data_IF_600892765477
#
_entry.id   IF_600892765477
#
_cell.length_a   1.000
_cell.length_b   1.000
_cell.length_c   1.000
_cell.angle_alpha   90.00
_cell.angle_beta   90.00
_cell.angle_gamma   90.00
#
_symmetry.space_group_name_H-M   'P 1'
#
loop_
_entity.id
_entity.type
_entity.pdbx_description
1 polymer ?
#
# COMPACT_ATOMS: atom_id res chain seq x y z
N UNK A 1 8.02 0.90 -22.29
CA UNK A 1 8.19 0.80 -20.67
C UNK A 1 8.16 2.31 -21.21
N UNK A 2 6.93 2.67 -19.72
CA UNK A 2 6.46 3.71 -19.33
C UNK A 2 7.24 3.69 -18.39
N UNK A 3 8.18 5.11 -18.26
CA UNK A 3 9.12 5.38 -17.25
C UNK A 3 8.75 6.27 -16.01
N UNK A 4 7.81 6.65 -16.03
CA UNK A 4 6.53 7.20 -14.81
C UNK A 4 6.08 5.60 -14.05
N UNK A 5 5.30 4.91 -15.00
CA UNK A 5 4.83 3.66 -14.05
C UNK A 5 5.26 2.82 -13.41
N UNK A 6 6.66 2.75 -13.94
CA UNK A 6 8.04 2.30 -13.15
C UNK A 6 8.41 3.22 -11.86
N UNK A 7 8.53 3.84 -12.11
CA UNK A 7 9.29 5.10 -10.52
C UNK A 7 7.54 4.72 -9.97
N UNK A 8 6.74 4.81 -10.46
CA UNK A 8 5.79 4.39 -9.21
C UNK A 8 5.22 3.24 -8.22
N UNK A 9 5.07 2.28 -9.11
CA UNK A 9 5.06 0.70 -9.04
C UNK A 9 7.18 0.94 -7.75
N UNK A 10 7.80 1.12 -7.94
CA UNK A 10 8.95 0.82 -7.28
C UNK A 10 8.59 1.57 -5.72
N UNK A 11 8.15 2.76 -6.08
CA UNK A 11 7.87 3.76 -4.95
C UNK A 11 6.92 3.57 -3.96
N UNK A 12 5.74 2.50 -4.18
CA UNK A 12 4.47 1.95 -4.10
C UNK A 12 5.06 0.84 -3.32
N UNK A 13 5.91 0.22 -4.06
CA UNK A 13 6.06 -1.16 -3.16
C UNK A 13 7.03 -0.66 -2.17
N UNK A 14 8.41 0.08 -2.22
CA UNK A 14 9.36 0.49 -1.01
C UNK A 14 8.48 1.17 -0.12
N UNK A 15 7.60 1.91 -0.47
CA UNK A 15 6.88 2.03 1.03
C UNK A 15 5.95 1.63 1.68
N UNK A 16 5.45 0.63 0.57
CA UNK A 16 4.23 -0.43 1.80
C UNK A 16 5.01 -1.63 2.36
N UNK A 17 5.99 -2.06 1.31
CA UNK A 17 6.89 -3.08 1.83
C UNK A 17 7.42 -2.96 3.27
N UNK A 18 7.85 -1.62 3.05
CA UNK A 18 8.79 -1.49 4.49
C UNK A 18 7.54 -1.05 5.64
N UNK A 19 6.57 -0.41 5.51
CA UNK A 19 5.40 0.18 6.82
C UNK A 19 4.47 -1.27 7.01
N UNK A 20 4.73 -2.77 5.63
CA UNK A 20 3.52 -3.95 6.23
C UNK A 20 5.15 -4.70 6.92
N UNK A 21 6.35 -4.69 6.52
CA UNK A 21 7.53 -5.43 7.72
C UNK A 21 7.21 -4.91 9.04
N UNK A 22 7.15 -4.12 9.09
CA UNK A 22 7.26 -3.32 10.11
C UNK A 22 5.72 -3.45 11.21
N UNK A 23 4.46 -3.53 10.51
CA UNK A 23 3.44 -4.53 10.99
C UNK A 23 3.20 -5.46 11.13
N UNK A 24 3.61 -6.09 10.09
CA UNK A 24 3.55 -7.70 10.67
C UNK A 24 4.88 -8.24 11.38
N UNK A 25 5.89 -7.72 11.62
CA UNK A 25 6.87 -8.65 12.29
C UNK A 25 7.58 -8.32 13.37
N UNK A 26 7.34 -6.49 12.98
CA UNK A 26 8.05 -5.71 14.07
C UNK A 26 6.99 -4.91 14.90
N UNK A 27 5.85 -6.00 15.69
CA UNK A 27 4.40 -4.98 16.15
C UNK A 27 4.86 -4.06 16.91
N UNK A 28 5.70 -4.42 18.18
CA UNK A 28 5.80 -3.82 19.25
C UNK A 28 6.73 -2.27 18.99
N UNK A 29 7.30 -2.32 17.89
CA UNK A 29 7.98 -1.11 17.28
C UNK A 29 7.03 -0.62 16.63
N UNK A 30 6.02 -0.97 15.83
CA UNK A 30 5.05 -0.16 14.70
C UNK A 30 3.98 0.57 16.23
N UNK A 31 3.85 0.17 17.61
CA UNK A 31 2.42 0.00 18.25
C UNK A 31 3.45 1.63 18.75
N UNK A 32 4.67 1.79 18.83
CA UNK A 32 5.36 2.93 19.41
C UNK A 32 5.44 4.23 18.55
N UNK A 33 5.49 3.65 17.41
CA UNK A 33 5.65 4.93 16.45
C UNK A 33 4.70 5.50 15.51
N UNK A 34 3.87 4.10 15.28
CA UNK A 34 2.44 4.41 14.54
C UNK A 34 1.26 4.61 15.46
N UNK A 35 0.53 6.36 15.62
CA UNK A 35 -0.47 6.16 16.21
C UNK A 35 -1.71 5.70 16.38
N UNK A 36 -1.74 4.96 14.94
CA UNK A 36 -3.24 4.43 15.14
C UNK A 36 -3.11 2.31 15.43
N UNK A 37 -1.70 2.33 15.55
CA UNK A 37 -1.56 0.83 15.91
C UNK A 37 -2.01 0.30 17.31
N UNK A 38 -1.55 1.43 18.08
CA UNK A 38 -2.44 0.98 19.96
C UNK A 38 -3.92 1.09 19.64
N UNK A 39 -4.58 1.77 19.13
CA UNK A 39 -5.85 2.11 19.27
C UNK A 39 -7.24 0.39 18.60
N UNK A 40 -6.60 -0.21 17.74
CA UNK A 40 -7.12 -1.27 17.08
C UNK A 40 -6.52 -2.94 17.37
N UNK A 41 -6.68 -3.71 17.26
CA UNK A 41 -6.70 -5.31 17.34
C UNK A 41 -5.40 -5.24 16.69
N UNK A 42 -4.34 -5.95 17.47
CA UNK A 42 -3.07 -6.79 16.82
C UNK A 42 -2.96 -7.08 15.83
N UNK A 43 -3.85 -8.19 15.79
CA UNK A 43 -4.34 -8.56 14.43
C UNK A 43 -4.77 -8.16 13.21
N UNK A 44 -5.26 -7.41 13.23
CA UNK A 44 -5.82 -6.47 12.26
C UNK A 44 -4.25 -5.53 11.40
N UNK A 45 -4.10 -4.93 13.21
CA UNK A 45 -2.43 -4.29 12.14
C UNK A 45 -1.68 -5.07 11.69
N UNK A 46 -1.32 -6.43 11.96
CA UNK A 46 -0.72 -7.74 11.56
C UNK A 46 -1.10 -8.01 10.15
N UNK A 47 -2.76 -8.53 9.93
CA UNK A 47 -3.30 -8.82 8.82
C UNK A 47 -2.94 -7.42 7.90
N UNK A 48 -2.87 -6.07 7.91
CA UNK A 48 -2.71 -5.06 7.04
C UNK A 48 -1.12 -5.31 6.50
N UNK A 49 -0.32 -5.24 6.96
CA UNK A 49 0.88 -5.51 7.07
C UNK A 49 1.03 -6.80 6.17
N UNK A 50 0.39 -7.68 6.37
CA UNK A 50 0.90 -9.05 5.10
C UNK A 50 0.22 -8.69 3.97
N UNK A 51 -1.25 -7.90 4.20
CA UNK A 51 -1.61 -7.67 2.46
C UNK A 51 -0.43 -6.35 1.34
N UNK A 52 -0.39 -5.63 2.82
CA UNK A 52 1.05 -4.79 2.18
C UNK A 52 2.38 -5.28 1.75
N UNK A 53 2.68 -6.11 2.41
CA UNK A 53 4.07 -7.22 1.91
C UNK A 53 3.67 -7.87 0.42
N UNK A 54 2.56 -8.21 0.43
CA UNK A 54 1.78 -9.36 -0.68
C UNK A 54 1.42 -8.17 -1.94
N UNK A 55 0.94 -7.41 -1.90
CA UNK A 55 0.16 -6.28 -2.88
C UNK A 55 1.60 -5.72 -3.33
N UNK A 56 2.60 -4.96 -2.69
CA UNK A 56 3.83 -4.82 -2.57
C UNK A 56 4.64 -5.26 -3.50
N UNK A 57 5.23 -6.56 -2.96
CA UNK A 57 5.40 -7.72 -4.28
C UNK A 57 4.55 -7.57 -5.75
N UNK A 58 3.91 -7.90 -5.07
CA UNK A 58 2.92 -7.76 -6.69
C UNK A 58 2.80 -6.76 -7.95
N UNK A 59 3.38 -5.82 -7.34
CA UNK A 59 3.62 -4.70 -8.19
C UNK A 59 5.13 -4.85 -9.29
N UNK A 60 5.95 -5.82 -8.36
CA UNK A 60 7.50 -5.83 -8.85
C UNK A 60 7.46 -7.38 -9.64
N UNK A 61 6.66 -8.39 -9.23
CA UNK A 61 7.19 -9.34 -9.87
C UNK A 61 6.73 -9.64 -11.58
N UNK A 62 5.86 -9.06 -12.39
CA UNK A 62 5.74 -8.66 -13.54
C UNK A 62 7.03 -8.32 -14.44
N UNK A 63 7.60 -7.42 -13.58
CA UNK A 63 9.01 -6.82 -14.39
C UNK A 63 9.80 -8.01 -14.90
N UNK A 64 9.94 -9.24 -13.32
CA UNK A 64 11.01 -10.35 -13.61
C UNK A 64 10.61 -11.31 -14.93
N UNK A 65 8.54 -11.57 -14.64
CA UNK A 65 8.11 -12.51 -14.98
C UNK A 65 7.09 -11.87 -16.34
N UNK A 66 7.05 -12.00 -17.39
CA UNK A 66 6.16 -11.44 -18.36
C UNK A 66 4.42 -11.87 -18.05
N UNK A 67 4.75 -13.17 -17.85
CA UNK A 67 3.44 -13.95 -17.46
C UNK A 67 2.35 -13.31 -16.55
N UNK A 68 3.21 -13.00 -15.28
CA UNK A 68 2.48 -12.28 -14.42
C UNK A 68 1.73 -10.66 -14.64
N UNK A 69 1.76 -10.60 -15.56
CA UNK A 69 1.78 -8.53 -15.76
C UNK A 69 0.00 -8.09 -15.06
N UNK A 70 -0.81 -9.05 -15.02
CA UNK A 70 -2.26 -9.22 -14.00
C UNK A 70 -2.04 -9.07 -13.10
N UNK A 71 -0.75 -9.33 -12.17
CA UNK A 71 -0.74 -8.98 -10.97
C UNK A 71 -0.12 -7.39 -10.10
N UNK A 72 0.16 -6.74 -11.51
CA UNK A 72 0.42 -5.20 -11.35
C UNK A 72 -0.85 -4.66 -11.05
N UNK A 73 -2.04 -4.83 -11.64
CA UNK A 73 -3.32 -3.97 -11.57
C UNK A 73 -3.97 -4.46 -10.31
N UNK A 74 -4.08 -6.01 -9.82
CA UNK A 74 -4.45 -6.63 -9.04
C UNK A 74 -4.28 -6.33 -7.41
N UNK A 75 -2.59 -5.86 -7.52
CA UNK A 75 -2.44 -5.39 -6.28
C UNK A 75 -2.21 -3.63 -6.20
N UNK A 76 -2.24 -2.93 -7.64
CA UNK A 76 -2.66 -1.56 -7.60
C UNK A 76 -3.99 -1.12 -6.59
N UNK A 77 -5.29 -2.31 -7.12
CA UNK A 77 -6.84 -2.66 -6.30
C UNK A 77 -6.25 -2.36 -5.18
N UNK A 78 -5.70 -3.63 -4.48
CA UNK A 78 -5.29 -3.46 -3.21
C UNK A 78 -5.11 -2.10 -2.40
N UNK A 79 -4.05 -1.52 -2.71
CA UNK A 79 -3.67 -0.46 -2.66
C UNK A 79 -4.65 0.84 -2.42
N UNK A 80 -5.39 0.91 -3.52
CA UNK A 80 -6.29 1.38 -3.58
C UNK A 80 -7.15 1.39 -2.60
N UNK A 81 -7.58 0.27 -2.32
CA UNK A 81 -8.79 0.31 -0.90
C UNK A 81 -8.68 0.42 0.26
N UNK A 82 -7.39 0.01 0.36
CA UNK A 82 -6.04 0.06 1.70
C UNK A 82 -6.55 1.44 1.98
N UNK A 83 -5.91 2.58 1.08
CA UNK A 83 -5.79 4.05 1.13
C UNK A 83 -7.23 4.70 1.08
N UNK A 84 -8.28 3.94 0.56
CA UNK A 84 -9.30 4.75 0.63
C UNK A 84 -10.06 4.40 2.17
N UNK A 85 -9.65 3.11 2.48
CA UNK A 85 -10.12 2.95 4.24
C UNK A 85 -9.27 3.39 5.38
N UNK A 86 -7.90 3.43 4.89
CA UNK A 86 -7.36 4.47 5.56
C UNK A 86 -7.40 5.58 5.68
N UNK A 87 -7.94 6.51 4.42
CA UNK A 87 -8.81 7.58 4.37
C UNK A 87 -9.84 8.01 5.35
N UNK A 88 -10.67 6.96 5.15
CA UNK A 88 -12.16 7.20 6.26
C UNK A 88 -11.84 7.03 7.40
N UNK A 89 -10.84 6.29 8.21
CA UNK A 89 -10.13 5.71 9.12
C UNK A 89 -9.79 7.69 9.98
N UNK A 90 -8.36 7.86 9.61
CA UNK A 90 -8.33 8.68 9.56
C UNK A 90 -9.36 10.20 10.10
N UNK A 91 -10.06 9.91 8.95
CA UNK A 91 -10.94 11.67 8.77
C UNK A 91 -12.33 10.69 10.34
N UNK A 92 -12.56 9.93 10.02
CA UNK A 92 -13.53 9.58 11.60
C UNK A 92 -12.44 9.92 12.90
N UNK A 93 -11.09 9.80 12.66
CA UNK A 93 -10.26 10.39 13.97
C UNK A 93 -10.32 11.64 14.05
N UNK A 94 -10.24 12.28 13.49
CA UNK A 94 -9.72 13.79 13.36
C UNK A 94 -8.65 13.72 13.23
N UNK A 95 -7.74 12.93 12.70
CA UNK A 95 -6.56 13.01 12.19
C UNK A 95 -6.29 13.75 10.67
N UNK A 96 -6.70 14.99 10.59
CA UNK A 96 -6.79 15.31 9.02
C UNK A 96 -5.09 15.58 8.74
N UNK A 97 -4.20 15.59 9.73
CA UNK A 97 -3.04 14.95 8.95
C UNK A 97 -2.74 14.41 8.02
N UNK A 98 -3.01 13.23 8.46
CA UNK A 98 -2.42 12.09 7.55
C UNK A 98 -3.56 11.46 6.21
N UNK A 99 -4.33 12.62 6.21
CA UNK A 99 -5.19 12.30 4.65
C UNK A 99 -4.44 12.91 3.84
N UNK A 100 -3.52 13.72 3.22
CA UNK A 100 -3.23 14.21 1.54
C UNK A 100 -2.15 13.00 1.62
N UNK A 101 -1.76 12.58 2.56
CA UNK A 101 -0.57 11.31 2.34
C UNK A 101 -1.56 10.19 1.73
N UNK A 102 -2.60 9.69 2.40
CA UNK A 102 -3.13 8.51 2.41
C UNK A 102 -4.07 8.82 0.48
N UNK A 103 -4.66 10.13 0.77
CA UNK A 103 -4.95 10.56 -0.73
C UNK A 103 -4.18 10.42 -1.52
N UNK A 104 -3.01 10.90 -1.75
CA UNK A 104 -1.46 11.05 -2.72
C UNK A 104 -1.26 9.49 -3.33
N UNK A 105 -1.34 8.27 -2.14
CA UNK A 105 -0.50 7.20 -2.21
C UNK A 105 -2.20 6.43 -3.47
N UNK A 106 -3.17 6.88 -2.80
CA UNK A 106 -4.56 6.21 -3.50
C UNK A 106 -4.41 7.00 -5.18
N UNK A 107 -4.19 8.32 -4.98
CA UNK A 107 -3.98 8.49 -6.65
C UNK A 107 -3.18 7.73 -7.45
N UNK A 108 -1.67 7.51 -6.63
CA UNK A 108 -0.50 6.99 -7.16
C UNK A 108 -1.46 5.36 -7.83
N UNK A 109 -1.39 4.83 -6.74
CA UNK A 109 -2.21 3.34 -6.84
C UNK A 109 -2.94 3.46 -8.19
N UNK A 110 -4.11 4.24 -8.36
CA UNK A 110 -5.16 4.13 -9.42
C UNK A 110 -4.31 4.77 -10.13
N UNK A 111 -3.28 5.63 -10.51
CA UNK A 111 -2.93 5.70 -11.71
C UNK A 111 -1.95 4.88 -12.08
N UNK A 112 -1.39 3.52 -11.50
CA UNK A 112 -0.76 2.43 -11.44
C UNK A 112 -1.71 1.78 -12.16
N UNK A 113 -2.50 0.93 -11.17
CA UNK A 113 -3.75 0.34 -12.16
C UNK A 113 -4.43 0.58 -13.20
N UNK A 114 -4.86 1.92 -13.38
CA UNK A 114 -5.42 2.05 -14.90
C UNK A 114 -4.15 1.96 -15.69
N UNK A 115 -2.58 2.67 -15.41
CA UNK A 115 -1.97 2.33 -16.56
C UNK A 115 -1.30 1.34 -16.51
N UNK A 116 -1.66 0.05 -15.80
CA UNK A 116 -0.81 -1.12 -16.37
C UNK A 116 -2.07 -2.04 -16.87
N UNK A 117 -3.33 -1.59 -17.26
CA UNK A 117 -3.45 -2.15 -17.86
C UNK A 117 -3.90 -2.16 -19.39
N UNK A 118 -2.89 -1.15 -19.47
CA UNK A 118 -3.27 -0.28 -20.89
C UNK A 118 -1.71 -0.61 -21.86
N UNK A 119 -0.79 -1.03 -20.89
CA UNK A 119 0.41 -1.41 -21.62
C UNK A 119 1.03 -2.88 -21.07
#
# INVERSE_FOLDING_TARGET
MNGVLWVLQIGLMLIFVMDGVLKAFQYEIAKENIPWVRDVPKSLVIFVGYVEIVAGLGLIIPIVYEHFRILTPISSFIFVVLMFFATIFHYNRKEYIDIPFNITLLLMALFVMIGSMFF
#
